data_IF_250969057219
#
_entry.id   IF_250969057219
#
_cell.length_a   1.000
_cell.length_b   1.000
_cell.length_c   1.000
_cell.angle_alpha   90.00
_cell.angle_beta   90.00
_cell.angle_gamma   90.00
#
_symmetry.space_group_name_H-M   'P 1'
#
loop_
_entity.id
_entity.type
_entity.pdbx_description
1 polymer ?
#
# COMPACT_ATOMS: atom_id res chain seq x y z
N UNK A 1 21.76 9.69 43.06
CA UNK A 1 22.07 8.76 42.10
C UNK A 1 21.08 8.16 40.71
N UNK A 2 20.19 7.21 41.62
CA UNK A 2 20.25 6.31 41.00
C UNK A 2 18.33 7.04 39.93
N UNK A 3 17.64 8.38 40.51
CA UNK A 3 16.85 9.06 39.58
C UNK A 3 17.22 9.21 38.04
N UNK A 4 18.53 9.74 38.21
CA UNK A 4 18.73 9.71 36.22
C UNK A 4 19.16 8.73 35.61
N UNK A 5 19.22 7.43 36.12
CA UNK A 5 19.42 5.98 35.37
C UNK A 5 18.52 5.68 34.76
N UNK A 6 17.12 5.73 35.33
CA UNK A 6 15.98 5.24 34.84
C UNK A 6 15.05 6.32 34.17
N UNK A 7 15.61 7.54 34.29
CA UNK A 7 15.32 8.39 32.43
C UNK A 7 15.63 8.10 31.55
N UNK A 8 17.05 7.73 31.09
CA UNK A 8 17.72 7.33 30.23
C UNK A 8 17.40 6.00 30.04
N UNK A 9 17.19 4.84 30.76
CA UNK A 9 16.43 3.81 30.38
C UNK A 9 14.94 3.54 29.34
N UNK A 10 14.27 4.82 30.36
CA UNK A 10 12.85 5.27 29.55
C UNK A 10 13.19 5.12 27.72
N UNK A 11 14.10 5.78 27.84
CA UNK A 11 14.28 6.95 26.18
C UNK A 11 14.62 5.35 24.98
N UNK A 12 15.30 4.77 25.64
CA UNK A 12 15.67 3.71 24.91
C UNK A 12 14.66 2.66 24.41
N UNK A 13 13.48 2.64 25.11
CA UNK A 13 12.40 1.99 25.17
C UNK A 13 11.52 2.53 23.89
N UNK A 14 11.48 3.74 23.51
CA UNK A 14 10.55 4.03 22.55
C UNK A 14 11.34 4.09 21.36
N UNK A 15 11.93 3.73 21.31
CA UNK A 15 12.73 3.44 19.50
C UNK A 15 12.15 2.21 18.51
N UNK A 16 11.24 1.38 19.81
CA UNK A 16 11.32 0.32 19.18
C UNK A 16 9.66 0.29 18.89
N UNK A 17 8.84 1.69 18.05
CA UNK A 17 7.59 1.56 18.19
C UNK A 17 7.62 1.90 16.27
N UNK A 18 8.43 2.04 15.78
CA UNK A 18 8.58 2.73 14.41
C UNK A 18 8.80 1.41 13.06
N UNK A 19 8.73 0.25 13.26
CA UNK A 19 8.60 -0.88 12.75
C UNK A 19 7.55 -1.15 11.58
N UNK A 20 6.49 -0.40 11.83
CA UNK A 20 5.63 -0.96 10.55
C UNK A 20 5.47 0.46 9.56
N UNK A 21 6.11 0.06 7.94
CA UNK A 21 5.46 0.89 7.37
C UNK A 21 4.28 1.80 7.14
N UNK A 22 4.08 3.00 6.36
CA UNK A 22 3.35 3.48 6.27
C UNK A 22 1.88 2.85 5.97
N UNK A 23 1.19 2.69 6.52
CA UNK A 23 -0.47 2.06 6.17
C UNK A 23 -1.10 3.31 5.09
N UNK A 24 -0.92 2.83 4.22
CA UNK A 24 -1.85 3.48 2.56
C UNK A 24 -2.97 2.96 2.85
N UNK A 25 -3.73 2.03 3.12
CA UNK A 25 -4.97 1.91 3.18
C UNK A 25 -6.07 2.94 3.96
N UNK A 26 -5.66 3.24 5.10
CA UNK A 26 -5.61 4.49 6.00
C UNK A 26 -6.00 5.72 5.77
N UNK A 27 -5.03 5.68 4.52
CA UNK A 27 -5.04 7.74 4.45
C UNK A 27 -5.94 7.98 3.52
N UNK A 28 -6.37 9.00 3.71
CA UNK A 28 -7.01 9.99 2.78
C UNK A 28 -6.53 10.19 1.03
N UNK A 29 -7.25 10.76 0.31
CA UNK A 29 -6.49 10.96 -0.83
C UNK A 29 -5.51 12.34 -0.60
N UNK A 30 -6.21 13.40 0.68
CA UNK A 30 -5.17 14.46 0.56
C UNK A 30 -3.67 14.01 1.43
N UNK A 31 -3.92 13.08 1.99
CA UNK A 31 -2.77 12.42 2.75
C UNK A 31 -1.54 11.99 2.01
N UNK A 32 -2.41 10.61 1.00
CA UNK A 32 -1.94 10.03 -0.32
C UNK A 32 -0.59 10.75 -1.23
N UNK A 33 -2.07 12.38 -1.61
CA UNK A 33 -1.33 13.21 -2.14
C UNK A 33 0.08 14.16 -1.69
N UNK A 34 -0.43 14.45 -0.39
CA UNK A 34 1.14 14.92 0.17
C UNK A 34 2.21 13.72 0.73
N UNK A 35 1.88 12.73 0.83
CA UNK A 35 2.78 11.34 0.20
C UNK A 35 3.54 11.59 -0.85
N UNK A 36 2.60 11.25 -1.80
CA UNK A 36 3.60 11.43 -3.37
C UNK A 36 4.47 12.82 -3.61
N UNK A 37 4.02 14.18 -2.67
CA UNK A 37 5.00 15.18 -3.00
C UNK A 37 6.03 14.83 -3.01
N UNK A 38 6.73 15.56 -4.52
CA UNK A 38 8.00 14.80 -4.47
C UNK A 38 8.88 13.60 -4.78
N UNK A 39 7.97 12.71 -5.27
CA UNK A 39 8.51 11.25 -5.22
C UNK A 39 8.33 11.72 -6.83
N UNK A 40 8.94 10.55 -7.67
CA UNK A 40 8.94 10.11 -9.27
C UNK A 40 7.89 9.80 -9.33
N UNK A 41 7.28 9.80 -10.66
CA UNK A 41 5.91 9.34 -10.86
C UNK A 41 5.77 8.14 -10.88
N UNK A 42 6.57 6.91 -10.89
CA UNK A 42 6.68 5.69 -10.76
C UNK A 42 6.61 4.99 -9.65
N UNK A 43 7.23 6.04 -8.66
CA UNK A 43 7.25 5.78 -6.92
C UNK A 43 6.05 6.44 -6.00
N UNK A 44 5.00 7.22 -6.79
CA UNK A 44 3.91 7.66 -6.30
C UNK A 44 2.90 6.30 -6.05
N UNK A 45 2.33 6.62 -4.69
CA UNK A 45 1.61 6.14 -4.41
C UNK A 45 -0.09 5.66 -4.76
N UNK A 46 -0.87 4.64 -5.58
CA UNK A 46 -2.13 4.87 -5.52
C UNK A 46 -3.33 4.03 -5.01
N UNK A 47 -4.27 4.02 -4.61
CA UNK A 47 -5.07 2.98 -3.83
C UNK A 47 -6.90 2.77 -4.85
N UNK A 48 -6.56 1.90 -5.55
CA UNK A 48 -7.88 1.50 -6.10
C UNK A 48 -8.70 0.74 -5.46
N UNK A 49 -9.68 0.29 -5.36
CA UNK A 49 -11.04 -0.17 -5.22
C UNK A 49 -11.24 -1.72 -6.20
N UNK A 50 -10.81 -2.56 -5.44
CA UNK A 50 -11.28 -4.10 -6.06
C UNK A 50 -12.72 -4.46 -5.84
N UNK A 51 -13.33 -5.23 -7.19
CA UNK A 51 -14.37 -5.65 -6.59
C UNK A 51 -13.45 -7.20 -7.51
N UNK A 52 -14.08 -8.41 -6.42
CA UNK A 52 -13.97 -9.49 -6.71
C UNK A 52 -14.60 -9.83 -7.33
N UNK A 53 -14.87 -10.26 -8.72
CA UNK A 53 -16.40 -10.99 -9.82
C UNK A 53 -16.57 -12.11 -9.00
N UNK A 54 -18.06 -12.48 -8.31
CA UNK A 54 -18.56 -13.69 -7.49
C UNK A 54 -17.97 -13.02 -5.75
N UNK A 55 -17.76 -12.41 -5.07
CA UNK A 55 -18.19 -11.59 -4.27
C UNK A 55 -18.24 -10.01 -4.06
N UNK A 56 -19.22 -9.95 -3.26
CA UNK A 56 -19.67 -8.39 -2.90
C UNK A 56 -18.59 -7.70 -1.79
N UNK A 57 -17.48 -8.42 -1.68
CA UNK A 57 -16.36 -7.75 -0.91
C UNK A 57 -15.25 -6.69 -1.42
N UNK A 58 -15.83 -5.60 -1.38
CA UNK A 58 -14.79 -4.52 -2.10
C UNK A 58 -13.40 -4.61 -1.04
N UNK A 59 -12.25 -4.69 -1.96
CA UNK A 59 -11.37 -4.35 -1.10
C UNK A 59 -10.33 -3.22 -1.59
N UNK A 60 -9.59 -2.39 -1.12
CA UNK A 60 -9.46 -1.22 -1.31
C UNK A 60 -7.31 -1.86 -1.58
N UNK A 61 -6.94 -2.07 -2.35
CA UNK A 61 -5.43 -2.24 -2.86
C UNK A 61 -4.78 -0.56 -3.27
N UNK A 62 -3.95 -0.59 -2.53
CA UNK A 62 -2.78 0.27 -2.26
C UNK A 62 -1.34 0.24 -2.61
N UNK A 63 -1.16 0.78 -4.12
CA UNK A 63 0.29 -0.03 -4.10
C UNK A 63 1.27 1.13 -5.26
N UNK A 64 2.53 1.15 -5.68
CA UNK A 64 3.45 2.38 -6.67
C UNK A 64 2.46 2.00 -7.84
N UNK A 65 2.77 3.36 -8.61
CA UNK A 65 2.71 2.75 -10.14
C UNK A 65 3.38 1.86 -11.21
N UNK A 66 4.75 2.03 -10.12
CA UNK A 66 5.03 0.39 -10.62
C UNK A 66 4.51 -0.45 -10.48
N UNK A 67 4.22 -1.09 -9.53
CA UNK A 67 3.62 -2.29 -8.70
C UNK A 67 2.26 -2.61 -9.18
N UNK A 68 1.59 -1.86 -9.77
CA UNK A 68 0.31 -1.69 -10.65
C UNK A 68 1.14 -2.15 -12.20
N UNK A 69 1.48 -1.28 -12.51
CA UNK A 69 2.43 -1.93 -14.10
C UNK A 69 2.56 -3.35 -13.79
N UNK A 70 3.51 -3.92 -13.04
CA UNK A 70 4.05 -4.67 -13.00
C UNK A 70 3.18 -6.50 -12.91
N UNK A 71 1.93 -6.33 -12.18
CA UNK A 71 1.11 -6.58 -12.37
C UNK A 71 0.66 -6.86 -13.06
N UNK A 72 0.00 -5.75 -13.96
CA UNK A 72 -0.85 -6.06 -15.13
C UNK A 72 0.05 -6.74 -15.81
N UNK A 73 1.39 -6.14 -15.85
CA UNK A 73 1.91 -7.43 -17.32
C UNK A 73 2.21 -8.63 -16.49
N UNK A 74 2.12 -8.75 -14.99
CA UNK A 74 1.79 -10.59 -14.68
C UNK A 74 0.80 -11.04 -15.08
N UNK A 75 -0.54 -10.43 -15.01
CA UNK A 75 -1.69 -10.85 -15.79
C UNK A 75 -2.00 -11.10 -17.14
N UNK A 76 -1.45 -10.01 -18.03
CA UNK A 76 -1.29 -10.48 -19.63
C UNK A 76 -0.02 -12.05 -19.87
N UNK A 77 0.47 -11.86 -18.86
CA UNK A 77 1.76 -12.65 -18.72
C UNK A 77 0.45 -14.61 -18.73
N UNK A 78 0.03 -14.21 -17.68
CA UNK A 78 -1.13 -15.10 -16.83
C UNK A 78 -1.88 -15.63 -18.13
N UNK A 79 -2.44 -14.64 -18.83
CA UNK A 79 -3.69 -14.71 -19.72
C UNK A 79 -3.07 -15.16 -21.29
N UNK A 80 -2.35 -15.47 -21.49
CA UNK A 80 -1.31 -15.77 -22.51
C UNK A 80 -1.43 -17.56 -22.54
N UNK A 81 -0.91 -17.57 -21.28
CA UNK A 81 -1.12 -19.20 -20.53
C UNK A 81 -2.10 -20.10 -20.35
N UNK A 82 -3.31 -19.21 -19.48
CA UNK A 82 -4.42 -20.12 -19.27
C UNK A 82 -5.68 -18.71 -19.24
N UNK A 83 -6.66 -19.67 -20.09
CA UNK A 83 -7.99 -19.26 -20.02
C UNK A 83 -8.64 -17.62 -18.85
N UNK A 84 -9.11 -17.35 -19.92
CA UNK A 84 -8.99 -15.53 -19.08
C UNK A 84 -9.84 -15.95 -17.90
N UNK A 85 -9.37 -15.79 -16.66
CA UNK A 85 -10.47 -15.70 -15.31
C UNK A 85 -10.76 -13.91 -15.20
N UNK A 86 -12.35 -13.85 -15.41
CA UNK A 86 -13.15 -12.44 -15.87
C UNK A 86 -12.91 -11.96 -14.48
N UNK A 87 -12.16 -12.47 -13.68
CA UNK A 87 -12.28 -11.82 -11.84
C UNK A 87 -12.42 -10.59 -11.21
N UNK A 88 -10.76 -9.79 -12.48
CA UNK A 88 -10.54 -8.23 -12.07
C UNK A 88 -11.15 -7.20 -12.70
N UNK A 89 -12.68 -7.13 -12.43
CA UNK A 89 -13.27 -5.32 -12.69
C UNK A 89 -12.67 -4.34 -12.09
N UNK A 90 -11.76 -3.50 -12.85
CA UNK A 90 -11.36 -2.12 -12.07
C UNK A 90 -12.11 -1.32 -12.24
N UNK A 91 -13.43 -0.92 -11.01
CA UNK A 91 -14.14 0.15 -10.91
C UNK A 91 -13.05 1.63 -10.75
N UNK A 92 -12.32 2.46 -11.20
CA UNK A 92 -12.10 3.44 -11.30
C UNK A 92 -13.01 4.51 -11.20
N UNK A 93 -13.26 5.57 -10.08
CA UNK A 93 -14.52 6.48 -10.22
C UNK A 93 -13.80 7.83 -9.95
#
# INVERSE_FOLDING_TARGET
>A
MIKSALLSALSLMLFSCQISGPNFRAMSEAELAAYNTGLSEWDQVSCVVERRTGSHMKSRVCMTLREFQLRDLGVVSRANSAMVDNRVGVEAY
#
